data_IF_531326034817
#
_entry.id   IF_531326034817
#
_cell.length_a   1.000
_cell.length_b   1.000
_cell.length_c   1.000
_cell.angle_alpha   90.00
_cell.angle_beta   90.00
_cell.angle_gamma   90.00
#
_symmetry.space_group_name_H-M   'P 1'
#
loop_
_entity.id
_entity.type
_entity.pdbx_description
1 polymer ?
#
# COMPACT_ATOMS: atom_id res chain seq x y z
N UNK A 1 -6.69 44.59 -52.22
CA UNK A 1 -7.32 43.51 -51.38
C UNK A 1 -6.46 41.82 -51.59
N UNK A 2 -6.65 41.83 -53.00
CA UNK A 2 -6.21 40.58 -53.42
C UNK A 2 -5.10 39.93 -52.95
N UNK A 3 -3.86 40.93 -53.72
CA UNK A 3 -2.37 40.36 -53.29
C UNK A 3 -2.01 40.29 -52.01
N UNK A 4 -2.58 40.81 -50.63
CA UNK A 4 -2.45 40.34 -49.76
C UNK A 4 -2.72 38.96 -48.92
N UNK A 5 -4.20 38.69 -49.82
CA UNK A 5 -4.43 37.37 -49.68
C UNK A 5 -3.61 36.35 -49.65
N UNK A 6 -3.26 36.47 -51.53
CA UNK A 6 -2.81 35.61 -51.60
C UNK A 6 -0.94 35.36 -51.25
N UNK A 7 -0.63 36.50 -50.79
CA UNK A 7 0.86 36.36 -50.32
C UNK A 7 0.35 35.64 -48.88
N UNK A 8 -0.51 35.52 -48.14
CA UNK A 8 -0.72 35.01 -47.16
C UNK A 8 -1.10 33.42 -47.45
N UNK A 9 -1.68 33.33 -48.29
CA UNK A 9 -1.96 32.04 -48.96
C UNK A 9 -0.72 30.98 -49.34
N UNK A 10 0.48 31.56 -50.00
CA UNK A 10 1.38 30.83 -50.05
C UNK A 10 2.11 30.75 -48.96
N UNK A 11 2.08 31.57 -47.96
CA UNK A 11 2.88 31.38 -46.40
C UNK A 11 2.59 29.83 -45.60
N UNK A 12 1.26 29.73 -45.77
CA UNK A 12 -0.01 28.89 -45.11
C UNK A 12 0.78 27.62 -46.31
N UNK A 13 1.21 27.15 -47.19
CA UNK A 13 1.26 26.36 -48.05
C UNK A 13 2.77 25.78 -47.70
N UNK A 14 3.64 26.63 -47.62
CA UNK A 14 4.63 26.37 -47.30
C UNK A 14 5.08 25.80 -45.53
N UNK A 15 4.25 26.67 -44.97
CA UNK A 15 4.41 25.94 -43.48
C UNK A 15 3.47 24.76 -43.79
N UNK A 16 3.01 24.34 -44.07
CA UNK A 16 1.81 23.12 -44.36
C UNK A 16 2.91 21.87 -44.58
N UNK A 17 3.74 22.32 -45.80
CA UNK A 17 5.18 21.30 -46.69
C UNK A 17 5.71 21.23 -45.88
N UNK A 18 6.27 22.26 -44.66
CA UNK A 18 7.75 21.86 -43.77
C UNK A 18 7.23 21.02 -42.61
N UNK A 19 6.00 21.03 -42.43
CA UNK A 19 5.47 20.26 -40.85
C UNK A 19 4.96 19.07 -41.76
N UNK A 20 4.67 18.51 -42.88
CA UNK A 20 4.34 17.15 -43.55
C UNK A 20 5.61 16.62 -43.70
N UNK A 21 6.45 17.31 -44.34
CA UNK A 21 8.35 17.09 -44.20
C UNK A 21 8.89 16.64 -42.50
N UNK A 22 8.45 17.24 -41.49
CA UNK A 22 8.75 17.06 -40.26
C UNK A 22 8.26 15.69 -39.86
N UNK A 23 6.55 15.71 -40.36
CA UNK A 23 6.12 14.42 -39.96
C UNK A 23 5.91 12.90 -40.36
N UNK A 24 6.98 13.47 -41.46
CA UNK A 24 7.41 11.72 -42.78
C UNK A 24 8.77 11.61 -41.70
N UNK A 25 9.38 12.72 -41.63
CA UNK A 25 11.01 12.27 -41.14
C UNK A 25 10.63 11.52 -39.84
N UNK A 26 9.78 12.27 -38.40
CA UNK A 26 9.69 11.15 -37.38
C UNK A 26 8.75 10.10 -37.67
N UNK A 27 7.64 10.16 -38.09
CA UNK A 27 7.41 8.67 -38.64
C UNK A 27 8.31 7.51 -39.29
N UNK A 28 9.57 8.45 -39.73
CA UNK A 28 10.76 7.27 -40.48
C UNK A 28 11.84 6.57 -39.54
N UNK A 29 11.82 7.64 -38.52
CA UNK A 29 12.71 7.46 -37.23
C UNK A 29 11.86 6.80 -36.56
N UNK A 30 11.04 6.46 -36.20
CA UNK A 30 9.90 5.52 -35.09
C UNK A 30 9.75 4.08 -35.48
N UNK A 31 9.78 3.91 -37.30
CA UNK A 31 9.60 2.67 -38.01
C UNK A 31 10.92 2.42 -38.09
N UNK A 32 12.42 2.69 -38.10
CA UNK A 32 13.55 2.58 -37.97
C UNK A 32 13.94 1.90 -36.54
N UNK A 33 13.41 2.54 -35.76
CA UNK A 33 13.70 2.37 -34.41
C UNK A 33 13.10 1.07 -33.53
N UNK A 34 11.65 0.73 -34.20
CA UNK A 34 10.78 -0.13 -34.16
C UNK A 34 11.70 -1.87 -34.67
N UNK A 35 11.98 -1.16 -36.06
CA UNK A 35 12.67 -2.75 -36.32
C UNK A 35 13.93 -2.92 -36.14
N UNK A 36 14.89 -1.71 -35.47
CA UNK A 36 16.12 -2.35 -35.03
C UNK A 36 15.32 -2.82 -33.33
N UNK A 37 14.80 -2.65 -32.91
CA UNK A 37 13.77 -3.52 -31.60
C UNK A 37 13.69 -4.62 -31.75
N UNK A 38 12.50 -5.29 -33.08
CA UNK A 38 12.31 -6.05 -33.29
C UNK A 38 13.60 -7.30 -33.83
N UNK A 39 15.07 -6.73 -34.79
CA UNK A 39 15.76 -7.76 -35.08
C UNK A 39 16.80 -7.93 -33.66
N UNK A 40 16.61 -6.96 -32.61
CA UNK A 40 17.43 -7.54 -31.79
C UNK A 40 16.95 -8.78 -30.50
N UNK A 41 15.61 -8.59 -30.63
CA UNK A 41 15.08 -9.63 -30.13
C UNK A 41 15.16 -10.76 -30.66
N UNK A 42 14.97 -10.78 -32.26
CA UNK A 42 15.20 -11.97 -32.68
C UNK A 42 16.49 -12.48 -32.73
N UNK A 43 17.52 -11.98 -32.49
CA UNK A 43 18.74 -12.25 -32.67
C UNK A 43 19.30 -13.05 -31.56
N UNK A 44 18.71 -12.00 -30.07
CA UNK A 44 18.56 -13.01 -28.61
C UNK A 44 17.57 -14.06 -28.58
N UNK A 45 16.84 -14.41 -29.27
CA UNK A 45 15.98 -15.54 -29.19
C UNK A 45 16.46 -16.47 -30.10
N UNK A 46 17.74 -16.26 -31.05
CA UNK A 46 18.25 -17.32 -31.80
C UNK A 46 19.45 -17.80 -31.25
N UNK A 47 20.58 -16.87 -30.12
CA UNK A 47 21.30 -16.87 -29.79
C UNK A 47 20.91 -17.99 -28.26
N UNK A 48 19.60 -17.91 -27.69
CA UNK A 48 19.35 -18.92 -26.65
C UNK A 48 19.99 -20.50 -26.61
N UNK A 49 20.81 -20.72 -26.13
CA UNK A 49 21.47 -21.84 -26.47
C UNK A 49 19.97 -22.88 -25.31
N UNK A 50 20.36 -24.28 -26.08
CA UNK A 50 18.79 -25.12 -25.76
C UNK A 50 18.18 -25.04 -24.58
N UNK A 51 17.17 -24.92 -24.31
CA UNK A 51 16.70 -24.62 -22.90
C UNK A 51 16.38 -26.30 -22.24
N UNK A 52 17.58 -26.56 -21.26
CA UNK A 52 17.19 -27.82 -20.89
C UNK A 52 15.98 -27.55 -19.74
N UNK A 53 14.99 -28.38 -20.28
CA UNK A 53 13.70 -28.73 -20.11
C UNK A 53 13.46 -29.08 -18.43
N UNK A 54 14.69 -30.28 -17.85
CA UNK A 54 14.29 -30.62 -16.77
C UNK A 54 14.87 -30.03 -15.63
N UNK A 55 16.31 -28.53 -16.17
CA UNK A 55 16.58 -27.74 -15.20
C UNK A 55 15.43 -26.56 -14.87
N UNK A 56 15.09 -26.16 -15.76
CA UNK A 56 13.97 -25.51 -15.62
C UNK A 56 12.81 -26.21 -14.86
N UNK A 57 12.46 -27.22 -15.06
CA UNK A 57 11.50 -28.18 -13.90
C UNK A 57 11.72 -28.06 -13.04
N UNK A 58 13.27 -28.40 -12.59
CA UNK A 58 13.95 -28.66 -11.02
C UNK A 58 13.92 -27.38 -10.12
N UNK A 59 13.82 -25.84 -11.19
CA UNK A 59 14.35 -24.51 -10.83
C UNK A 59 12.88 -24.63 -10.44
N UNK A 60 11.76 -24.36 -11.36
CA UNK A 60 10.35 -24.10 -10.94
C UNK A 60 9.82 -24.92 -9.52
N UNK A 61 10.17 -25.97 -9.65
CA UNK A 61 9.84 -26.89 -7.87
C UNK A 61 10.34 -26.39 -6.70
N UNK A 62 11.61 -26.37 -6.92
CA UNK A 62 12.56 -25.91 -5.70
C UNK A 62 12.32 -24.33 -5.46
N UNK A 63 12.00 -22.90 -6.40
CA UNK A 63 11.07 -22.26 -6.16
C UNK A 63 9.44 -21.96 -5.26
N UNK A 64 8.87 -23.15 -6.19
CA UNK A 64 7.54 -23.48 -5.56
C UNK A 64 7.52 -24.09 -4.18
N UNK A 65 8.42 -24.88 -3.79
CA UNK A 65 8.20 -25.62 -2.36
C UNK A 65 9.28 -24.13 -1.57
N UNK A 66 10.30 -23.57 -1.95
CA UNK A 66 10.34 -22.55 -0.68
C UNK A 66 9.17 -20.98 -0.66
N UNK A 67 8.38 -20.96 -1.73
CA UNK A 67 7.22 -20.04 -1.75
C UNK A 67 6.35 -20.83 -0.80
N UNK A 68 5.78 -21.91 -0.79
CA UNK A 68 5.20 -22.43 0.18
C UNK A 68 5.47 -22.41 1.66
N UNK A 69 6.77 -22.87 1.92
CA UNK A 69 7.33 -22.79 2.79
C UNK A 69 7.51 -21.08 3.72
N UNK A 70 7.68 -20.39 2.87
CA UNK A 70 8.06 -18.36 3.31
C UNK A 70 6.32 -18.73 3.97
N UNK A 71 5.13 -18.77 3.03
CA UNK A 71 3.92 -18.76 3.20
C UNK A 71 3.67 -19.43 4.48
N UNK A 72 3.96 -20.74 4.50
CA UNK A 72 3.48 -21.40 6.36
C UNK A 72 4.26 -20.41 7.03
N UNK A 73 5.45 -20.27 6.93
CA UNK A 73 6.07 -19.63 7.94
C UNK A 73 5.62 -18.64 8.43
N UNK A 74 4.81 -17.25 7.44
CA UNK A 74 3.90 -16.24 7.46
C UNK A 74 2.88 -16.66 8.42
N UNK A 75 1.80 -17.26 8.08
CA UNK A 75 0.92 -18.03 9.21
C UNK A 75 0.89 -18.57 10.41
N UNK A 76 2.47 -18.97 10.65
CA UNK A 76 2.66 -19.54 12.05
C UNK A 76 2.79 -18.50 13.27
N UNK A 77 3.73 -17.84 12.50
CA UNK A 77 4.11 -16.36 12.56
C UNK A 77 3.22 -14.99 13.62
N UNK A 78 1.92 -15.51 12.82
CA UNK A 78 0.48 -14.88 12.67
C UNK A 78 -0.44 -15.63 14.08
N UNK A 79 -0.46 -17.00 13.95
CA UNK A 79 -1.16 -17.62 14.95
C UNK A 79 -0.16 -18.05 16.29
N UNK A 80 0.91 -17.61 16.12
CA UNK A 80 1.59 -17.48 17.87
C UNK A 80 1.14 -15.88 18.19
N UNK A 81 1.17 -15.26 17.48
CA UNK A 81 0.94 -13.82 17.93
C UNK A 81 -0.52 -13.66 18.43
N UNK A 82 -1.25 -13.80 17.64
CA UNK A 82 -2.94 -14.03 17.78
C UNK A 82 -3.14 -15.07 19.42
N UNK A 83 -2.19 -15.94 19.24
CA UNK A 83 -2.67 -17.39 20.50
C UNK A 83 -2.07 -16.83 21.33
N UNK A 84 -0.73 -16.13 21.89
CA UNK A 84 -0.35 -15.64 23.12
C UNK A 84 -1.29 -14.37 23.48
N UNK A 85 -1.94 -13.18 22.38
CA UNK A 85 -2.70 -12.48 23.18
C UNK A 85 -3.90 -13.19 23.72
N UNK A 86 -4.92 -13.74 22.72
CA UNK A 86 -5.36 -14.48 23.10
C UNK A 86 -5.66 -15.18 24.37
N UNK A 87 -4.67 -15.60 24.98
CA UNK A 87 -4.04 -16.47 26.13
C UNK A 87 -4.16 -15.45 27.37
N UNK A 88 -3.39 -14.44 26.94
CA UNK A 88 -3.02 -13.06 28.02
C UNK A 88 -4.27 -12.59 28.37
N UNK A 89 -5.72 -12.67 27.35
CA UNK A 89 -6.77 -12.08 27.68
C UNK A 89 -7.29 -13.28 28.23
N UNK A 90 -7.55 -14.20 28.49
CA UNK A 90 -8.28 -15.69 28.97
C UNK A 90 -7.72 -15.63 30.31
N UNK A 91 -6.34 -15.42 30.33
CA UNK A 91 -5.73 -15.63 31.94
C UNK A 91 -6.22 -14.72 33.18
N UNK A 92 -5.89 -13.53 32.47
CA UNK A 92 -6.69 -12.31 32.87
C UNK A 92 -8.26 -11.76 32.80
N UNK A 93 -9.24 -13.01 32.75
CA UNK A 93 -10.38 -12.81 32.73
C UNK A 93 -11.04 -11.29 32.41
N UNK A 94 -10.38 -10.84 31.15
CA UNK A 94 -10.52 -9.05 31.41
C UNK A 94 -11.08 -9.78 29.28
N UNK A 95 -11.70 -9.97 29.22
CA UNK A 95 -12.50 -10.52 27.72
C UNK A 95 -13.91 -9.14 27.51
N UNK A 96 -14.49 -8.90 28.18
CA UNK A 96 -15.31 -7.64 28.18
C UNK A 96 -14.59 -6.18 28.47
N UNK A 97 -13.61 -6.38 28.95
CA UNK A 97 -12.68 -4.60 29.07
C UNK A 97 -12.15 -4.22 27.69
N UNK A 98 -11.93 -5.33 27.02
CA UNK A 98 -10.67 -5.44 26.15
C UNK A 98 -11.43 -5.20 24.93
N UNK A 99 -13.26 -5.20 24.27
CA UNK A 99 -13.57 -5.31 23.08
C UNK A 99 -14.05 -3.98 23.33
N UNK A 100 -13.68 -2.65 22.92
CA UNK A 100 -14.33 -1.34 22.58
C UNK A 100 -14.74 -1.56 21.09
N UNK A 101 -15.95 -1.19 20.73
CA UNK A 101 -16.38 -0.92 18.99
C UNK A 101 -15.97 0.31 18.89
N UNK A 102 -16.12 1.05 19.78
CA UNK A 102 -15.72 2.51 19.34
C UNK A 102 -14.64 2.78 18.62
N UNK A 103 -13.53 2.11 19.69
CA UNK A 103 -12.08 2.47 19.50
C UNK A 103 -11.86 1.83 18.09
N UNK A 104 -12.11 0.36 18.13
CA UNK A 104 -12.16 -0.31 16.87
C UNK A 104 -12.26 0.35 15.54
N UNK A 105 -13.60 0.99 15.56
CA UNK A 105 -14.28 1.66 14.36
C UNK A 105 -13.27 2.91 14.25
N UNK A 106 -12.19 3.63 15.13
CA UNK A 106 -11.80 4.89 14.92
C UNK A 106 -10.20 4.25 14.17
N UNK A 107 -9.74 3.18 14.91
CA UNK A 107 -8.33 2.74 14.29
C UNK A 107 -8.67 1.95 13.22
N UNK A 108 -9.67 1.57 12.67
CA UNK A 108 -9.78 0.81 10.92
C UNK A 108 -9.74 2.15 10.41
N UNK A 109 -10.72 2.89 10.55
CA UNK A 109 -11.03 4.07 9.73
C UNK A 109 -9.93 4.75 9.33
N UNK A 110 -9.50 5.20 10.24
CA UNK A 110 -8.29 5.88 9.98
C UNK A 110 -7.02 4.63 9.28
N UNK A 111 -7.03 3.65 9.90
CA UNK A 111 -6.23 2.54 8.69
C UNK A 111 -6.87 2.72 7.40
N UNK A 112 -7.60 3.09 7.22
CA UNK A 112 -8.02 2.69 5.98
C UNK A 112 -7.65 4.07 5.07
N UNK A 113 -8.25 4.93 5.89
CA UNK A 113 -8.17 6.43 5.54
C UNK A 113 -6.33 6.30 4.81
N UNK A 114 -5.69 5.49 5.92
CA UNK A 114 -4.07 5.93 5.10
C UNK A 114 -3.56 5.30 4.04
N UNK A 115 -4.22 4.22 4.14
CA UNK A 115 -4.44 3.00 2.97
C UNK A 115 -4.36 3.64 1.41
N UNK A 116 -5.97 4.64 1.19
CA UNK A 116 -6.15 4.66 0.40
C UNK A 116 -5.07 6.30 -0.09
N UNK A 117 -4.32 6.71 0.18
CA UNK A 117 -3.38 7.24 0.46
C UNK A 117 -2.12 7.02 -0.43
N UNK A 118 -2.24 7.48 -1.64
CA UNK A 118 -1.16 6.91 -2.68
C UNK A 118 0.27 7.76 -2.42
N UNK A 119 1.17 6.42 -1.99
CA UNK A 119 2.59 6.53 -1.87
C UNK A 119 2.79 5.53 -2.79
N UNK A 120 3.62 5.73 -3.63
CA UNK A 120 4.87 5.23 -4.37
C UNK A 120 5.51 3.96 -3.81
N UNK A 121 5.66 2.69 -4.06
CA UNK A 121 6.68 1.69 -4.03
C UNK A 121 6.46 1.21 -2.35
N UNK A 122 4.79 1.81 -1.49
CA UNK A 122 4.61 0.60 -0.46
C UNK A 122 3.24 0.08 -0.66
N UNK A 123 3.15 -1.16 -0.24
CA UNK A 123 1.93 -1.63 -0.67
C UNK A 123 0.80 -1.30 0.76
N UNK A 124 -0.48 -1.52 -0.05
CA UNK A 124 -1.79 -0.88 0.49
C UNK A 124 -2.04 -2.05 2.31
N UNK A 125 -1.28 -2.64 2.27
CA UNK A 125 -1.32 -3.71 3.51
C UNK A 125 -0.46 -2.51 4.20
N UNK A 126 0.63 -2.16 4.55
CA UNK A 126 1.99 -1.76 4.71
C UNK A 126 1.28 -0.26 5.58
N UNK A 127 0.71 0.15 4.59
CA UNK A 127 0.02 1.58 4.83
C UNK A 127 -1.07 1.29 5.92
N UNK A 128 -1.87 0.22 5.62
CA UNK A 128 -3.44 0.32 6.81
C UNK A 128 -2.62 0.14 7.77
N UNK A 129 -1.45 -0.96 8.02
CA UNK A 129 -1.03 -1.02 9.40
C UNK A 129 -0.31 0.22 9.71
N UNK A 130 0.58 1.16 9.39
CA UNK A 130 0.73 2.08 9.89
C UNK A 130 -0.47 3.41 9.98
N UNK A 131 -1.39 3.53 9.57
CA UNK A 131 -2.26 4.27 9.53
C UNK A 131 -3.36 3.76 10.87
N UNK A 132 -3.31 2.20 11.11
CA UNK A 132 -4.00 1.85 12.40
C UNK A 132 -3.03 1.90 13.71
N UNK A 133 -1.71 2.65 13.68
CA UNK A 133 -1.42 2.94 14.71
C UNK A 133 -0.60 4.12 14.58
N UNK A 134 -1.16 4.81 14.25
CA UNK A 134 -1.59 6.61 13.97
C UNK A 134 -2.91 6.97 14.58
N UNK A 135 -3.60 6.16 14.05
CA UNK A 135 -5.12 5.92 14.30
C UNK A 135 -5.30 5.63 15.83
N UNK A 136 -4.81 4.70 16.51
CA UNK A 136 -4.61 3.87 17.55
C UNK A 136 -3.98 5.23 18.81
N UNK A 137 -3.02 6.22 18.45
CA UNK A 137 -2.14 6.97 18.81
C UNK A 137 -3.36 8.40 19.32
N UNK A 138 -3.63 8.68 17.64
CA UNK A 138 -4.74 9.86 17.73
C UNK A 138 -6.30 9.56 18.93
N UNK A 139 -6.91 8.45 18.62
CA UNK A 139 -7.55 7.94 19.27
C UNK A 139 -7.62 7.70 21.28
N UNK A 140 -6.21 7.37 21.44
CA UNK A 140 -5.74 7.79 22.24
C UNK A 140 -5.53 9.07 22.96
N UNK A 141 -5.31 10.17 22.02
CA UNK A 141 -4.90 11.66 22.60
C UNK A 141 -6.70 12.43 22.24
N UNK A 142 -7.35 12.05 22.05
CA UNK A 142 -8.74 12.67 21.77
C UNK A 142 -9.38 11.58 23.22
N UNK A 143 -9.23 10.93 23.69
CA UNK A 143 -9.85 9.97 24.59
C UNK A 143 -9.30 10.52 25.62
N UNK A 144 -8.24 10.95 26.21
CA UNK A 144 -7.09 11.85 27.09
C UNK A 144 -8.09 13.19 26.93
N UNK A 145 -8.13 13.74 26.30
CA UNK A 145 -8.78 15.32 26.15
C UNK A 145 -9.53 15.48 26.29
N UNK A 146 -10.71 14.25 25.96
CA UNK A 146 -12.36 14.30 26.97
C UNK A 146 -12.40 13.70 28.48
N UNK A 147 -11.56 12.83 28.41
CA UNK A 147 -11.64 13.10 30.35
C UNK A 147 -11.35 13.88 30.77
N UNK A 148 -10.39 14.85 30.78
CA UNK A 148 -9.54 15.80 31.15
C UNK A 148 -10.99 17.41 31.32
N UNK A 149 -11.41 17.28 29.84
CA UNK A 149 -12.42 18.39 29.66
C UNK A 149 -13.62 17.62 30.56
N UNK A 150 -13.98 16.84 31.19
CA UNK A 150 -14.86 16.01 31.96
C UNK A 150 -14.96 16.64 33.34
N UNK A 151 -16.28 16.75 33.66
CA UNK A 151 -16.66 17.43 34.92
C UNK A 151 -16.01 16.31 36.05
N UNK A 152 -15.56 14.66 36.10
CA UNK A 152 -15.81 13.86 36.86
C UNK A 152 -14.21 14.35 36.59
N UNK A 153 -12.85 14.42 35.76
CA UNK A 153 -11.16 14.96 36.36
C UNK A 153 -12.06 16.04 37.16
N UNK A 154 -12.71 17.73 36.90
CA UNK A 154 -12.46 18.18 37.94
C UNK A 154 -12.88 17.69 39.31
N UNK A 155 -13.43 16.68 39.05
CA UNK A 155 -14.20 16.41 40.94
C UNK A 155 -12.62 15.81 41.49
N UNK A 156 -11.93 15.15 40.60
CA UNK A 156 -10.83 14.26 40.80
C UNK A 156 -11.68 13.07 41.50
N UNK A 157 -12.26 12.53 40.73
CA UNK A 157 -13.23 10.94 41.25
C UNK A 157 -11.86 10.03 39.89
N UNK A 158 -11.35 9.34 40.75
CA UNK A 158 -10.52 8.54 40.51
C UNK A 158 -11.09 7.21 40.05
N UNK A 159 -11.89 6.98 40.88
CA UNK A 159 -13.51 5.65 40.71
C UNK A 159 -14.06 5.72 39.39
N UNK A 160 -14.15 6.62 38.98
CA UNK A 160 -14.75 6.98 37.53
C UNK A 160 -13.59 7.02 36.64
N UNK A 161 -12.31 7.86 37.07
CA UNK A 161 -11.66 8.38 35.53
C UNK A 161 -11.04 7.26 35.55
N UNK A 162 -10.80 6.12 35.96
CA UNK A 162 -10.07 4.56 36.05
C UNK A 162 -10.64 4.00 34.14
N UNK A 163 -11.77 3.31 34.55
CA UNK A 163 -12.50 2.98 33.70
C UNK A 163 -12.35 3.56 32.21
N UNK A 164 -12.45 5.29 31.88
CA UNK A 164 -12.09 6.17 30.98
C UNK A 164 -10.78 5.84 30.45
N UNK A 165 -9.89 5.90 31.10
CA UNK A 165 -8.66 5.91 30.94
C UNK A 165 -8.04 4.25 30.47
N UNK A 166 -8.67 3.29 30.95
CA UNK A 166 -8.47 1.61 30.14
C UNK A 166 -9.00 1.80 29.01
N UNK A 167 -10.79 2.14 28.60
CA UNK A 167 -11.09 2.51 27.74
C UNK A 167 -10.29 3.57 26.26
N UNK A 168 -9.44 4.15 27.14
CA UNK A 168 -8.87 5.05 26.18
C UNK A 168 -7.15 4.55 25.35
N UNK A 169 -6.52 3.76 26.42
CA UNK A 169 -5.46 3.11 26.14
C UNK A 169 -5.84 1.93 25.35
N UNK A 170 -6.87 1.57 24.98
CA UNK A 170 -7.28 0.10 24.22
C UNK A 170 -7.15 0.40 22.61
N UNK A 171 -7.36 1.62 22.37
CA UNK A 171 -7.25 2.14 20.87
C UNK A 171 -5.61 1.78 20.16
N UNK A 172 -4.40 2.42 20.41
CA UNK A 172 -2.82 2.15 20.54
C UNK A 172 -2.87 0.84 20.51
N UNK A 173 -3.28 0.00 21.54
CA UNK A 173 -3.33 -2.20 21.33
C UNK A 173 -3.58 -2.25 20.65
N UNK A 174 -5.34 -1.98 19.73
CA UNK A 174 -5.78 -2.48 18.71
C UNK A 174 -4.29 -1.91 17.70
N UNK A 175 -4.26 -0.79 17.72
CA UNK A 175 -3.45 -0.16 16.17
C UNK A 175 -2.29 -1.10 16.39
N UNK A 176 -1.36 -1.11 17.16
CA UNK A 176 -0.10 -1.82 17.20
C UNK A 176 -0.59 -3.91 17.04
N UNK A 177 -1.67 -4.17 17.36
CA UNK A 177 -1.92 -5.41 17.03
C UNK A 177 -2.41 -5.70 15.73
N UNK A 178 -2.66 -5.02 14.78
CA UNK A 178 -3.35 -4.70 13.74
C UNK A 178 -2.01 -4.51 12.83
N UNK A 179 -1.24 -3.90 13.52
CA UNK A 179 0.10 -3.53 12.84
C UNK A 179 1.11 -4.85 12.83
N UNK A 180 1.06 -5.42 13.66
CA UNK A 180 1.74 -6.46 14.17
C UNK A 180 1.68 -7.66 12.82
N UNK A 181 0.22 -7.93 12.56
CA UNK A 181 -0.52 -8.90 11.98
C UNK A 181 -0.36 -8.67 9.82
N UNK A 182 -0.23 -7.13 10.05
CA UNK A 182 -0.29 -6.60 8.66
C UNK A 182 1.40 -6.74 8.14
N UNK A 183 2.16 -6.66 8.88
CA UNK A 183 3.55 -6.86 9.09
C UNK A 183 4.32 -8.19 8.46
N UNK A 184 3.20 -9.46 9.20
CA UNK A 184 3.33 -10.78 8.67
C UNK A 184 2.94 -10.56 7.37
N UNK A 185 2.04 -10.22 6.83
CA UNK A 185 1.17 -10.29 5.87
C UNK A 185 2.08 -9.63 4.01
N UNK A 186 2.27 -8.74 4.65
CA UNK A 186 3.46 -7.78 4.03
C UNK A 186 4.78 -8.43 3.05
#
# INVERSE_FOLDING_TARGET
MTEALENKLIDLRERVDVLLAKQKAYRRKHIKAKQVKEQSKTKKVQSAKPINLQQYQAKDRKQNLTKQRRLGMKYLGIAIIVGTVVAAIIFADGFDILIDTMAIIVVIGIGIGHALGNKDGESAITRFGDGCVRGGWLGLLIGLALIAGSPIAAAMDFSALMPALSVASLTPLYGYFIKIITMQLA
#
